data_IF_475499248448
#
_entry.id   IF_475499248448
#
_cell.length_a   1.000
_cell.length_b   1.000
_cell.length_c   1.000
_cell.angle_alpha   90.00
_cell.angle_beta   90.00
_cell.angle_gamma   90.00
#
_symmetry.space_group_name_H-M   'P 1'
#
loop_
_entity.id
_entity.type
_entity.pdbx_description
1 polymer ?
#
# COMPACT_ATOMS: atom_id res chain seq x y z
N UNK A 1 12.97 -10.67 -5.69
CA UNK A 1 12.82 -9.88 -5.14
C UNK A 1 12.33 -8.48 -5.70
N UNK A 2 11.27 -8.26 -5.78
CA UNK A 2 10.61 -7.10 -6.43
C UNK A 2 11.44 -5.73 -6.64
N UNK A 3 12.02 -5.05 -7.47
CA UNK A 3 12.19 -3.93 -7.61
C UNK A 3 11.62 -2.87 -8.50
N UNK A 4 12.22 -1.26 -8.21
CA UNK A 4 11.19 -0.56 -8.18
C UNK A 4 12.08 0.13 -9.64
N UNK A 5 11.44 0.03 -10.58
CA UNK A 5 12.02 0.85 -11.73
C UNK A 5 12.77 2.42 -11.49
N UNK A 6 13.85 2.85 -11.69
CA UNK A 6 14.53 4.03 -11.22
C UNK A 6 13.97 5.03 -12.11
N UNK A 7 13.28 4.97 -13.50
CA UNK A 7 12.30 5.45 -14.64
C UNK A 7 11.06 6.14 -13.13
N UNK A 8 10.07 5.31 -12.85
CA UNK A 8 9.20 5.27 -12.22
C UNK A 8 9.30 6.40 -11.05
N UNK A 9 10.48 6.01 -10.03
CA UNK A 9 10.88 6.93 -8.89
C UNK A 9 11.10 8.01 -9.36
N UNK A 10 11.83 8.58 -10.91
CA UNK A 10 12.04 9.81 -11.01
C UNK A 10 11.08 10.53 -11.55
N UNK A 11 9.97 9.92 -12.32
CA UNK A 11 8.84 10.44 -12.26
C UNK A 11 7.81 10.89 -11.31
N UNK A 12 7.74 10.24 -10.79
CA UNK A 12 6.75 10.48 -9.19
C UNK A 12 7.23 10.98 -8.55
N UNK A 13 8.52 11.14 -8.32
CA UNK A 13 9.29 12.49 -7.56
C UNK A 13 9.87 13.94 -8.11
N UNK A 14 9.60 14.01 -9.14
CA UNK A 14 10.00 15.19 -10.26
C UNK A 14 11.21 15.28 -10.03
N UNK A 15 12.12 13.87 -9.94
CA UNK A 15 13.50 14.60 -10.06
C UNK A 15 14.15 15.28 -11.29
N UNK A 16 15.12 16.03 -11.63
CA UNK A 16 15.88 16.63 -12.61
C UNK A 16 17.05 15.65 -13.23
N UNK A 17 17.10 15.15 -14.40
CA UNK A 17 18.09 14.32 -14.47
C UNK A 17 19.22 15.37 -15.06
N UNK A 18 20.68 14.77 -14.77
CA UNK A 18 21.30 15.67 -15.18
C UNK A 18 22.15 14.28 -16.13
N UNK A 19 22.23 13.59 -16.30
CA UNK A 19 22.86 12.23 -16.62
C UNK A 19 21.60 11.94 -18.40
N UNK A 20 21.11 12.68 -18.90
CA UNK A 20 20.04 11.82 -19.83
C UNK A 20 20.18 10.72 -20.71
N UNK A 21 22.09 10.62 -20.59
CA UNK A 21 22.65 10.25 -21.97
C UNK A 21 22.37 8.43 -21.08
N UNK A 22 22.08 8.00 -20.28
CA UNK A 22 22.19 6.72 -19.27
C UNK A 22 20.66 6.42 -19.09
N UNK A 23 20.59 5.18 -19.87
CA UNK A 23 19.52 4.50 -19.64
C UNK A 23 18.66 3.94 -18.36
N UNK A 24 17.61 4.81 -17.96
CA UNK A 24 17.15 4.10 -16.56
C UNK A 24 16.07 2.78 -16.77
N UNK A 25 16.06 2.21 -17.55
CA UNK A 25 14.96 1.55 -18.18
C UNK A 25 15.41 0.76 -17.18
N UNK A 26 16.56 -0.38 -17.21
CA UNK A 26 17.06 -1.44 -16.20
C UNK A 26 17.61 -1.44 -14.94
N UNK A 27 17.40 -0.06 -14.14
CA UNK A 27 17.78 0.23 -13.10
C UNK A 27 16.83 -0.11 -12.01
N UNK A 28 16.96 -0.72 -11.29
CA UNK A 28 16.20 -1.12 -10.11
C UNK A 28 16.55 -0.78 -8.96
N UNK A 29 15.52 -0.19 -7.97
CA UNK A 29 15.82 0.20 -6.51
C UNK A 29 15.24 -0.84 -6.00
N UNK A 30 15.80 -1.68 -4.51
CA UNK A 30 15.90 -3.48 -4.43
C UNK A 30 15.60 -2.45 -2.81
N UNK A 31 15.61 -1.51 -2.08
CA UNK A 31 15.79 -1.44 -0.68
C UNK A 31 14.92 -0.03 -0.50
N UNK A 32 14.05 -0.09 0.97
CA UNK A 32 13.77 1.12 1.59
C UNK A 32 14.73 2.06 1.70
N UNK A 33 15.44 1.51 2.12
CA UNK A 33 16.96 2.16 2.73
C UNK A 33 18.21 3.30 1.96
N UNK A 34 18.05 4.41 2.31
CA UNK A 34 18.71 5.53 1.73
C UNK A 34 19.92 5.59 2.16
N UNK A 35 21.18 6.67 1.82
CA UNK A 35 22.33 6.65 2.40
C UNK A 35 22.28 8.01 2.04
N UNK A 36 23.55 8.60 2.81
CA UNK A 36 24.04 9.70 2.78
C UNK A 36 25.78 9.45 2.93
N UNK A 37 25.82 9.78 1.83
CA UNK A 37 27.62 9.32 1.74
C UNK A 37 28.45 10.03 2.40
N UNK A 38 28.58 10.47 3.66
CA UNK A 38 29.40 11.59 4.04
C UNK A 38 31.01 10.45 4.45
N UNK A 39 30.88 9.66 4.91
CA UNK A 39 32.44 9.21 5.12
C UNK A 39 32.62 8.06 3.77
N UNK A 40 32.32 8.10 2.96
CA UNK A 40 32.34 7.13 1.59
C UNK A 40 33.63 8.61 0.78
N UNK A 41 32.78 9.70 0.76
CA UNK A 41 32.96 10.58 0.04
C UNK A 41 34.81 11.29 0.42
N UNK A 42 34.77 10.69 1.91
CA UNK A 42 36.10 11.17 2.51
C UNK A 42 37.25 10.01 1.86
N UNK A 43 37.07 9.06 1.44
CA UNK A 43 37.35 7.68 1.34
C UNK A 43 36.91 6.29 2.09
N UNK A 44 36.78 5.97 2.67
CA UNK A 44 36.15 5.05 3.73
C UNK A 44 34.71 4.63 3.39
N UNK A 45 35.33 3.32 2.39
CA UNK A 45 34.31 2.36 1.66
C UNK A 45 34.02 1.27 2.62
N UNK A 46 34.60 1.12 3.15
CA UNK A 46 34.53 -0.36 4.48
C UNK A 46 32.76 -0.38 4.84
N UNK A 47 32.11 -1.62 4.50
CA UNK A 47 30.54 -1.44 4.99
C UNK A 47 29.63 -0.72 4.05
N UNK A 48 30.00 -0.41 2.81
CA UNK A 48 29.10 0.97 1.85
C UNK A 48 28.21 0.11 1.61
N UNK A 49 26.97 0.57 2.05
CA UNK A 49 25.29 0.14 1.50
C UNK A 49 25.76 0.40 -0.30
N UNK A 50 26.25 0.24 -1.03
CA UNK A 50 25.95 0.55 -2.11
C UNK A 50 24.69 0.64 -3.06
N UNK A 51 24.07 -0.80 -2.91
CA UNK A 51 22.81 -0.63 -3.00
C UNK A 51 21.82 0.11 -3.06
N UNK A 52 21.97 0.71 -1.65
CA UNK A 52 20.72 2.19 -1.18
C UNK A 52 20.76 3.05 -2.66
N UNK A 53 20.10 4.13 -2.29
CA UNK A 53 20.21 5.60 -3.23
C UNK A 53 20.84 6.41 -2.50
N UNK A 54 21.66 6.68 -3.51
CA UNK A 54 22.86 7.94 -2.46
C UNK A 54 22.15 9.73 -2.78
N UNK A 55 22.23 9.88 -1.68
CA UNK A 55 21.86 11.29 -1.29
C UNK A 55 23.01 12.40 -0.95
N UNK A 56 23.44 13.20 -1.69
CA UNK A 56 24.14 14.17 -1.18
C UNK A 56 23.85 15.71 -1.05
N UNK A 57 23.49 15.68 0.44
CA UNK A 57 22.92 17.55 1.27
C UNK A 57 24.00 18.09 0.83
N UNK A 58 23.93 19.58 1.09
CA UNK A 58 24.46 20.56 1.41
C UNK A 58 25.73 20.89 2.09
N UNK A 59 25.61 19.67 3.62
CA UNK A 59 27.18 19.49 3.53
C UNK A 59 28.15 18.80 3.09
N UNK A 60 27.73 17.09 2.48
CA UNK A 60 28.47 16.52 1.27
C UNK A 60 28.92 17.23 0.45
N UNK A 61 28.56 18.17 -0.23
CA UNK A 61 28.58 19.00 -1.58
C UNK A 61 29.52 19.89 -1.05
N UNK A 62 29.35 20.73 0.26
CA UNK A 62 29.99 21.26 0.67
C UNK A 62 31.14 21.47 1.11
N UNK A 63 31.98 20.05 1.14
CA UNK A 63 32.90 19.23 2.03
C UNK A 63 33.34 18.97 0.64
N UNK A 64 33.07 18.43 -0.29
CA UNK A 64 33.35 18.19 -2.00
C UNK A 64 33.95 19.30 -2.82
N UNK A 65 33.34 20.69 -2.17
CA UNK A 65 33.93 21.88 -3.04
C UNK A 65 34.73 22.78 -2.22
N UNK A 66 35.30 22.56 -1.18
CA UNK A 66 36.46 22.56 -0.13
C UNK A 66 37.76 21.68 -0.77
N UNK A 67 37.90 21.09 -1.45
CA UNK A 67 38.62 20.12 -2.00
C UNK A 67 39.62 20.83 -3.53
N UNK A 68 41.03 20.54 -3.16
CA UNK A 68 40.99 20.81 -4.56
C UNK A 68 40.67 19.93 -5.58
N UNK A 69 40.49 19.92 -7.05
CA UNK A 69 39.93 19.93 -8.56
C UNK A 69 40.24 18.28 -8.48
N UNK A 70 41.70 17.79 -8.06
CA UNK A 70 42.52 16.13 -8.19
C UNK A 70 41.88 15.93 -6.80
N UNK A 71 41.90 16.30 -5.75
CA UNK A 71 41.58 15.57 -4.72
C UNK A 71 39.78 15.20 -4.73
N UNK A 72 38.97 15.87 -5.19
CA UNK A 72 37.45 16.22 -5.55
C UNK A 72 37.42 15.13 -6.34
N UNK A 73 37.99 15.03 -7.34
CA UNK A 73 37.61 14.00 -8.77
C UNK A 73 38.18 12.81 -8.17
N UNK A 74 39.29 12.31 -7.73
CA UNK A 74 39.75 11.29 -7.29
C UNK A 74 39.06 10.39 -5.98
N UNK A 75 38.24 11.42 -4.89
CA UNK A 75 37.19 10.97 -3.87
C UNK A 75 35.87 10.84 -4.93
N UNK A 76 35.73 11.52 -5.41
CA UNK A 76 34.48 11.10 -6.31
C UNK A 76 34.26 10.07 -7.35
N UNK A 77 35.44 10.18 -7.81
CA UNK A 77 35.79 8.51 -8.61
C UNK A 77 35.51 7.03 -8.01
N UNK A 78 36.02 7.24 -7.07
CA UNK A 78 36.35 6.07 -6.07
C UNK A 78 34.77 5.98 -5.31
N UNK A 79 33.97 6.47 -4.86
CA UNK A 79 32.58 6.45 -4.47
C UNK A 79 31.55 6.49 -5.81
N UNK A 80 31.80 6.90 -7.14
CA UNK A 80 30.91 6.39 -8.08
C UNK A 80 31.39 5.22 -8.60
N UNK A 81 32.36 4.90 -8.32
CA UNK A 81 32.89 3.51 -9.40
C UNK A 81 32.29 1.88 -8.25
N UNK A 82 31.58 2.73 -7.47
CA UNK A 82 31.62 1.89 -6.14
C UNK A 82 29.79 0.88 -6.90
N UNK A 83 29.32 0.96 -7.43
CA UNK A 83 28.02 0.49 -8.32
C UNK A 83 27.07 0.42 -8.18
N UNK A 84 26.70 2.07 -7.20
CA UNK A 84 25.63 2.78 -6.51
C UNK A 84 24.33 2.37 -7.76
N UNK A 85 23.25 2.60 -7.47
CA UNK A 85 22.04 2.97 -8.51
C UNK A 85 21.84 3.80 -8.98
N UNK A 86 22.10 5.04 -8.02
CA UNK A 86 22.08 6.64 -8.38
C UNK A 86 22.48 7.59 -7.11
N UNK A 87 22.88 8.67 -7.63
CA UNK A 87 22.67 9.79 -6.75
C UNK A 87 21.83 10.85 -7.24
N UNK A 88 21.69 11.18 -5.83
CA UNK A 88 20.84 12.50 -5.88
C UNK A 88 21.41 13.66 -5.16
N UNK A 89 20.99 15.11 -5.67
CA UNK A 89 21.44 16.19 -5.21
C UNK A 89 20.64 16.76 -4.51
N UNK A 90 20.47 17.51 -3.64
CA UNK A 90 18.94 17.95 -2.86
C UNK A 90 20.20 19.26 -2.35
N UNK A 91 18.90 20.55 -2.09
CA UNK A 91 18.71 21.55 -1.94
C UNK A 91 19.59 22.69 -2.71
N UNK A 92 19.15 22.30 -3.94
CA UNK A 92 19.28 23.20 -5.23
C UNK A 92 21.16 22.87 -5.70
N UNK A 93 21.59 22.03 -4.56
CA UNK A 93 23.23 22.21 -5.07
C UNK A 93 23.23 20.88 -6.09
N UNK A 94 24.42 21.73 -7.72
CA UNK A 94 24.38 21.00 -8.72
C UNK A 94 25.93 20.85 -8.75
N UNK A 95 26.55 19.69 -9.06
CA UNK A 95 27.29 18.60 -9.05
C UNK A 95 28.25 19.65 -10.09
N UNK A 96 29.51 19.62 -10.17
CA UNK A 96 31.04 20.54 -11.26
C UNK A 96 30.64 19.60 -12.44
N UNK A 97 31.10 20.10 -13.83
CA UNK A 97 30.81 19.27 -14.44
C UNK A 97 31.52 17.75 -14.73
N UNK A 98 33.15 17.77 -14.03
CA UNK A 98 34.04 16.49 -13.37
C UNK A 98 33.11 15.83 -12.97
N UNK A 99 32.14 15.81 -11.73
CA UNK A 99 31.74 14.79 -11.26
C UNK A 99 30.21 14.57 -12.29
N UNK A 100 29.46 15.00 -13.39
CA UNK A 100 28.79 14.44 -14.30
C UNK A 100 29.47 13.84 -14.87
N UNK A 101 31.12 14.11 -15.72
CA UNK A 101 31.35 13.26 -17.02
C UNK A 101 31.87 12.12 -16.05
N UNK A 102 32.62 11.89 -14.82
CA UNK A 102 32.62 10.57 -14.36
C UNK A 102 31.52 9.72 -14.00
N UNK A 103 29.81 10.37 -13.22
CA UNK A 103 28.99 9.59 -13.29
C UNK A 103 28.31 8.93 -14.85
N UNK A 104 28.35 9.77 -15.87
CA UNK A 104 28.19 9.09 -17.46
C UNK A 104 29.74 7.80 -17.53
N UNK A 105 30.88 8.27 -17.35
CA UNK A 105 31.71 7.69 -17.56
C UNK A 105 31.27 5.88 -16.71
N UNK A 106 31.01 6.13 -15.39
CA UNK A 106 30.63 4.63 -14.81
C UNK A 106 28.91 4.62 -14.91
N UNK A 107 28.32 5.06 -15.42
CA UNK A 107 27.07 4.48 -15.67
C UNK A 107 25.83 4.83 -14.86
N UNK A 108 26.33 5.86 -13.78
CA UNK A 108 25.58 6.27 -12.57
C UNK A 108 24.59 7.65 -12.99
N UNK A 109 23.47 7.02 -13.06
CA UNK A 109 22.31 8.51 -13.12
C UNK A 109 22.50 9.23 -12.28
N UNK A 110 22.55 10.17 -12.39
CA UNK A 110 22.64 12.04 -11.51
C UNK A 110 21.46 12.50 -11.32
N UNK A 111 20.83 13.17 -10.12
CA UNK A 111 19.46 13.76 -10.42
C UNK A 111 19.88 15.12 -9.33
N UNK A 112 18.76 15.98 -9.55
CA UNK A 112 18.85 17.17 -8.66
C UNK A 112 17.65 17.12 -8.31
N UNK A 113 17.04 17.60 -7.21
CA UNK A 113 15.92 18.40 -6.42
C UNK A 113 16.00 19.57 -5.66
N UNK A 114 15.29 20.45 -5.71
CA UNK A 114 15.17 21.58 -4.88
C UNK A 114 14.81 21.62 -3.02
N UNK A 115 14.43 20.30 -3.23
CA UNK A 115 13.84 20.18 -1.93
C UNK A 115 14.65 20.18 -0.67
N UNK A 116 14.51 20.57 0.40
CA UNK A 116 15.79 19.82 1.53
C UNK A 116 15.81 18.55 1.08
N UNK A 117 16.83 18.56 1.81
CA UNK A 117 17.67 16.68 1.91
C UNK A 117 16.66 16.19 3.12
N UNK A 118 16.19 16.90 4.63
CA UNK A 118 15.56 16.56 5.16
C UNK A 118 14.19 15.92 4.86
N UNK A 119 13.59 16.50 4.03
CA UNK A 119 12.01 16.66 3.61
C UNK A 119 12.31 15.72 2.87
N UNK A 120 13.30 15.55 1.06
CA UNK A 120 12.92 14.53 0.46
C UNK A 120 13.53 12.97 1.18
N UNK A 121 14.61 12.87 1.82
CA UNK A 121 14.71 11.83 2.49
C UNK A 121 13.80 10.91 2.91
N UNK A 122 12.90 11.85 3.38
CA UNK A 122 11.32 11.01 4.41
C UNK A 122 10.34 10.87 3.09
N UNK A 123 10.10 11.61 2.29
CA UNK A 123 9.51 11.78 1.01
C UNK A 123 10.14 10.16 0.50
N UNK A 124 10.89 10.31 -0.08
CA UNK A 124 11.20 8.62 -1.21
C UNK A 124 11.37 7.64 0.02
N UNK A 125 11.60 7.55 1.35
CA UNK A 125 11.63 6.76 2.25
C UNK A 125 10.27 6.11 2.13
N UNK A 126 9.23 6.96 2.18
CA UNK A 126 7.75 6.50 2.28
C UNK A 126 7.25 6.27 1.18
N UNK A 127 7.66 6.88 0.18
CA UNK A 127 7.49 5.99 -1.27
C UNK A 127 7.78 5.19 -1.76
N UNK A 128 9.44 4.81 -1.41
CA UNK A 128 9.75 3.30 -1.66
C UNK A 128 9.18 2.27 -0.98
N UNK A 129 8.98 2.49 0.30
CA UNK A 129 8.48 1.50 1.35
C UNK A 129 6.66 1.16 0.90
N UNK A 130 6.19 2.16 0.29
CA UNK A 130 4.86 1.94 -0.67
C UNK A 130 4.94 0.66 -1.71
N UNK A 131 5.98 1.23 -2.47
CA UNK A 131 6.31 0.65 -3.84
C UNK A 131 6.94 -0.90 -3.88
N UNK A 132 8.04 -0.85 -2.42
CA UNK A 132 8.34 -2.07 -2.21
C UNK A 132 7.72 -3.24 -0.96
N UNK A 133 6.59 -2.52 -0.83
CA UNK A 133 5.96 -3.29 -0.21
C UNK A 133 5.53 -4.60 -0.16
N UNK A 134 5.77 -5.91 0.59
CA UNK A 134 5.18 -6.91 0.00
C UNK A 134 3.70 -7.23 -0.17
N UNK A 135 3.31 -7.69 -1.57
CA UNK A 135 2.09 -7.42 -2.09
C UNK A 135 1.61 -8.63 -2.74
N UNK A 136 0.37 -9.23 -2.13
CA UNK A 136 -0.18 -10.32 -2.76
C UNK A 136 -1.54 -9.99 -3.78
N UNK A 137 -1.74 -10.77 -4.23
CA UNK A 137 -3.46 -10.68 -5.23
C UNK A 137 -4.07 -11.89 -4.60
N UNK A 138 -5.32 -11.44 -3.87
CA UNK A 138 -6.09 -12.47 -3.53
C UNK A 138 -7.60 -12.17 -4.57
N UNK A 139 -8.24 -13.51 -4.67
CA UNK A 139 -9.61 -13.25 -5.50
C UNK A 139 -10.61 -12.87 -4.80
N UNK A 140 -11.11 -11.50 -4.97
CA UNK A 140 -12.30 -11.15 -4.02
C UNK A 140 -12.45 -9.65 -4.81
N UNK A 141 -13.22 -9.29 -3.72
CA UNK A 141 -13.78 -7.93 -4.12
C UNK A 141 -13.93 -6.82 -3.08
N UNK A 142 -12.99 -5.71 -3.21
CA UNK A 142 -12.97 -4.68 -2.20
C UNK A 142 -13.83 -3.14 -2.65
N UNK A 143 -14.37 -3.35 -1.65
CA UNK A 143 -15.74 -1.71 -1.81
C UNK A 143 -15.39 -1.35 -0.39
N UNK A 144 -15.08 -0.07 -0.24
CA UNK A 144 -15.12 0.84 0.49
C UNK A 144 -16.75 1.21 1.02
N UNK A 145 -16.91 0.99 1.76
CA UNK A 145 -18.52 1.00 2.69
C UNK A 145 -18.64 2.35 4.21
N UNK A 146 -18.78 3.20 4.01
CA UNK A 146 -19.10 4.03 4.98
C UNK A 146 -17.86 4.44 5.34
N UNK A 147 -16.64 4.19 5.06
CA UNK A 147 -14.67 4.37 4.70
C UNK A 147 -14.45 3.17 5.49
N UNK A 148 -14.91 2.23 5.72
CA UNK A 148 -14.56 1.02 6.26
C UNK A 148 -14.05 0.09 4.93
N UNK A 149 -13.33 -1.02 4.73
CA UNK A 149 -12.98 -1.19 3.61
C UNK A 149 -12.98 -2.69 3.93
N UNK A 150 -14.14 -3.07 2.67
CA UNK A 150 -14.76 -4.59 3.28
C UNK A 150 -14.03 -5.16 1.94
N UNK A 151 -13.13 -6.54 2.39
CA UNK A 151 -12.71 -7.97 1.47
C UNK A 151 -14.32 -8.06 1.34
N UNK A 152 -14.26 -8.59 0.04
CA UNK A 152 -15.25 -10.11 0.06
C UNK A 152 -15.07 -10.87 -0.63
N UNK A 153 -14.92 -12.22 -0.01
CA UNK A 153 -14.01 -13.17 -0.68
C UNK A 153 -15.46 -14.62 -0.69
N UNK A 154 -14.88 -15.34 -1.23
CA UNK A 154 -15.53 -16.31 -1.43
C UNK A 154 -15.48 -17.38 -2.87
N UNK A 155 -16.13 -17.94 -3.60
CA UNK A 155 -15.90 -19.06 -4.52
C UNK A 155 -16.42 -18.44 -5.48
N UNK A 156 -16.01 -18.62 -7.06
CA UNK A 156 -16.48 -17.75 -8.11
C UNK A 156 -17.60 -18.48 -8.25
N UNK A 157 -18.62 -17.09 -9.13
CA UNK A 157 -20.11 -17.70 -8.87
C UNK A 157 -20.85 -17.42 -7.60
N UNK A 158 -20.26 -16.87 -6.69
CA UNK A 158 -21.09 -17.04 -5.26
C UNK A 158 -22.01 -15.56 -5.34
N UNK A 159 -21.76 -14.69 -5.66
CA UNK A 159 -22.40 -13.34 -5.88
C UNK A 159 -21.92 -12.16 -5.03
N UNK A 160 -20.27 -12.18 -5.89
CA UNK A 160 -19.52 -11.03 -4.93
C UNK A 160 -19.27 -9.78 -5.78
N UNK A 161 -19.37 -10.23 -7.28
CA UNK A 161 -19.68 -9.00 -7.92
C UNK A 161 -21.19 -8.51 -8.06
N UNK A 162 -22.41 -9.00 -8.08
CA UNK A 162 -23.39 -8.67 -7.45
C UNK A 162 -23.71 -7.75 -6.19
N UNK A 163 -23.08 -8.23 -5.48
CA UNK A 163 -23.20 -7.53 -4.10
C UNK A 163 -22.15 -6.53 -4.09
N UNK A 164 -21.29 -6.40 -4.65
CA UNK A 164 -20.56 -4.61 -5.06
C UNK A 164 -21.25 -4.16 -5.83
N UNK A 165 -22.36 -4.47 -6.92
CA UNK A 165 -22.70 -3.45 -7.97
C UNK A 165 -24.02 -3.17 -6.79
N UNK A 166 -24.46 -3.66 -5.97
CA UNK A 166 -26.08 -3.37 -5.14
C UNK A 166 -24.87 -2.10 -4.35
N UNK A 167 -24.25 -2.54 -3.77
CA UNK A 167 -23.56 -1.37 -2.43
C UNK A 167 -22.90 -0.02 -3.31
N UNK A 168 -22.73 -0.28 -4.80
CA UNK A 168 -22.15 1.13 -5.57
C UNK A 168 -23.91 1.65 -5.54
N UNK A 169 -24.57 1.04 -6.07
CA UNK A 169 -25.97 1.68 -6.68
C UNK A 169 -26.27 2.39 -5.05
N UNK A 170 -26.02 1.66 -3.86
CA UNK A 170 -26.41 2.48 -2.46
C UNK A 170 -25.55 3.44 -2.11
N UNK A 171 -24.36 4.05 -3.23
CA UNK A 171 -23.70 5.42 -2.49
C UNK A 171 -22.02 4.77 -2.18
N UNK A 172 -21.77 3.55 -2.31
CA UNK A 172 -20.49 3.04 -1.47
C UNK A 172 -19.28 3.24 -3.22
N UNK A 173 -18.25 2.86 -2.57
CA UNK A 173 -17.08 2.77 -3.61
C UNK A 173 -16.78 1.86 -4.29
N UNK A 174 -16.69 1.18 -5.34
CA UNK A 174 -15.52 0.03 -5.79
C UNK A 174 -14.01 0.39 -5.66
N UNK A 175 -13.49 -0.05 -4.96
CA UNK A 175 -11.65 -0.67 -5.07
C UNK A 175 -11.77 -1.27 -6.37
N UNK A 176 -11.69 -2.76 -6.25
CA UNK A 176 -11.32 -3.57 -7.01
C UNK A 176 -12.66 -4.70 -6.74
N UNK A 177 -12.56 -5.12 -8.51
CA UNK A 177 -13.56 -6.54 -8.48
C UNK A 177 -12.37 -7.51 -9.32
N UNK A 178 -13.06 -8.46 -8.94
CA UNK A 178 -12.27 -10.24 -9.08
C UNK A 178 -10.95 -10.45 -8.33
N UNK A 179 -9.84 -9.44 -8.51
CA UNK A 179 -8.28 -9.29 -8.47
C UNK A 179 -8.30 -7.88 -7.30
N UNK A 180 -8.02 -8.39 -6.50
CA UNK A 180 -7.35 -7.02 -5.16
C UNK A 180 -6.09 -7.58 -5.01
N UNK A 181 -5.18 -6.23 -5.13
CA UNK A 181 -4.07 -6.54 -4.95
C UNK A 181 -3.88 -5.93 -3.54
N UNK A 182 -3.03 -6.69 -2.75
CA UNK A 182 -2.84 -6.41 -0.76
C UNK A 182 -1.66 -6.22 -1.21
N UNK A 183 -1.66 -5.14 -0.13
CA UNK A 183 0.15 -4.43 0.43
C UNK A 183 0.10 -4.44 1.44
N UNK A 184 0.94 -4.89 2.33
CA UNK A 184 1.80 -4.41 3.52
C UNK A 184 2.18 -3.02 3.64
N UNK A 185 1.57 -1.81 4.14
CA UNK A 185 1.78 -0.53 4.40
C UNK A 185 2.56 -0.69 5.63
N UNK A 186 2.21 -1.42 6.82
CA UNK A 186 2.40 -1.26 8.20
C UNK A 186 2.62 -3.04 8.59
N UNK A 187 3.18 -2.99 9.69
CA UNK A 187 2.82 -4.68 10.53
C UNK A 187 0.92 -3.86 11.32
N UNK A 188 0.29 -3.41 10.87
CA UNK A 188 -1.07 -3.55 11.33
C UNK A 188 -2.26 -2.73 10.22
N UNK A 189 -1.50 -2.46 9.21
CA UNK A 189 -2.15 -1.68 8.00
C UNK A 189 -2.25 -2.59 6.06
N UNK A 190 -3.46 -3.29 5.46
CA UNK A 190 -3.32 -3.28 4.71
C UNK A 190 -4.10 -2.51 3.55
N UNK A 191 -3.22 -2.16 2.66
CA UNK A 191 -4.20 -1.51 1.36
C UNK A 191 -4.15 -2.22 0.49
N UNK A 192 -5.55 -2.56 -0.05
CA UNK A 192 -5.90 -3.00 -1.43
C UNK A 192 -6.11 -1.79 -2.39
N UNK A 193 -5.76 -2.47 -3.58
CA UNK A 193 -5.75 -1.52 -5.19
C UNK A 193 -6.46 -2.34 -6.01
N UNK A 194 -7.20 -1.89 -7.17
CA UNK A 194 -7.17 -2.91 -8.33
C UNK A 194 -5.85 -3.18 -9.28
N UNK A 195 -5.46 -4.17 -10.04
CA UNK A 195 -4.41 -3.79 -10.83
C UNK A 195 -4.83 -2.98 -11.85
N UNK A 196 -3.91 -1.99 -12.40
CA UNK A 196 -4.30 -1.17 -13.06
C UNK A 196 -4.84 -1.74 -14.71
N UNK A 197 -5.03 -2.89 -15.18
CA UNK A 197 -5.66 -3.53 -16.32
C UNK A 197 -7.39 -3.32 -16.13
N UNK A 198 -7.73 -3.79 -14.94
CA UNK A 198 -9.08 -3.97 -14.41
C UNK A 198 -9.45 -2.79 -13.41
N UNK A 199 -8.54 -1.84 -13.21
CA UNK A 199 -9.39 -0.27 -12.82
C UNK A 199 -10.58 0.42 -13.06
N UNK A 200 -11.62 -0.38 -12.26
CA UNK A 200 -12.78 0.60 -12.43
C UNK A 200 -13.61 -0.30 -13.18
N UNK A 201 -13.33 -1.76 -13.72
CA UNK A 201 -14.41 -2.71 -13.99
C UNK A 201 -15.00 -3.43 -13.01
N UNK A 202 -16.23 -3.92 -13.87
CA UNK A 202 -16.50 -4.71 -12.72
C UNK A 202 -17.14 -6.53 -14.33
N UNK A 203 -16.77 -6.95 -13.71
CA UNK A 203 -17.48 -8.31 -14.45
C UNK A 203 -18.71 -9.17 -13.81
N UNK A 204 -20.10 -9.24 -14.57
CA UNK A 204 -21.16 -9.78 -14.64
C UNK A 204 -21.61 -10.55 -15.26
N UNK A 205 -21.82 -11.87 -14.55
CA UNK A 205 -22.47 -12.95 -15.22
C UNK A 205 -23.42 -12.74 -16.14
N UNK A 206 -23.36 -13.20 -17.98
CA UNK A 206 -24.74 -12.75 -18.34
C UNK A 206 -25.01 -11.24 -18.88
N UNK A 207 -23.85 -10.38 -18.16
CA UNK A 207 -24.20 -9.26 -19.06
C UNK A 207 -22.75 -8.52 -19.82
N UNK A 208 -21.46 -9.11 -19.13
CA UNK A 208 -20.72 -8.73 -19.19
C UNK A 208 -19.82 -7.93 -18.63
N UNK A 209 -18.61 -7.18 -19.33
CA UNK A 209 -17.45 -6.06 -18.29
C UNK A 209 -18.30 -5.12 -18.27
N UNK A 210 -18.60 -4.20 -17.11
CA UNK A 210 -18.97 -2.86 -17.32
C UNK A 210 -17.82 -1.44 -16.60
N UNK A 211 -18.03 -0.58 -16.74
CA UNK A 211 -17.02 0.37 -16.32
C UNK A 211 -17.64 0.93 -15.04
N UNK A 212 -17.67 0.96 -14.07
CA UNK A 212 -18.60 1.32 -12.66
C UNK A 212 -18.31 2.77 -12.98
N UNK A 213 -17.04 3.07 -13.09
CA UNK A 213 -16.67 5.22 -12.96
C UNK A 213 -17.46 5.80 -14.44
N UNK A 214 -18.21 5.52 -15.39
CA UNK A 214 -18.07 5.79 -16.66
C UNK A 214 -19.89 5.61 -16.56
N UNK A 215 -20.52 4.92 -15.67
CA UNK A 215 -21.70 4.66 -15.68
C UNK A 215 -22.53 5.35 -14.26
N UNK A 216 -21.72 5.23 -13.44
CA UNK A 216 -22.07 5.83 -11.87
C UNK A 216 -21.11 7.17 -11.28
N UNK A 217 -20.31 7.33 -12.11
CA UNK A 217 -19.76 8.59 -11.84
C UNK A 217 -18.46 8.20 -11.29
N UNK A 218 -17.68 9.40 -11.17
CA UNK A 218 -16.18 9.25 -10.16
C UNK A 218 -16.36 9.08 -8.96
N UNK A 219 -18.12 9.39 -8.36
CA UNK A 219 -17.89 9.23 -6.41
C UNK A 219 -18.37 7.58 -6.16
N UNK A 220 -18.06 6.87 -7.37
CA UNK A 220 -18.60 5.23 -7.10
C UNK A 220 -17.15 4.52 -7.36
N UNK A 221 -16.31 5.33 -7.79
CA UNK A 221 -14.81 4.31 -7.55
C UNK A 221 -14.04 4.86 -6.32
N UNK A 222 -12.67 4.09 -6.35
CA UNK A 222 -11.77 4.43 -5.87
C UNK A 222 -10.48 3.63 -5.80
N UNK A 223 -9.47 4.47 -6.15
CA UNK A 223 -8.07 4.06 -6.30
C UNK A 223 -7.71 2.56 -5.13
N UNK A 224 -7.27 2.98 -4.11
CA UNK A 224 -6.79 2.36 -2.99
C UNK A 224 -7.79 2.58 -1.47
N UNK A 225 -7.92 1.48 -0.89
CA UNK A 225 -8.80 1.45 0.65
C UNK A 225 -7.79 0.30 1.46
N UNK A 226 -7.31 1.03 2.98
CA UNK A 226 -7.10 0.51 4.22
C UNK A 226 -8.58 -1.06 3.98
N UNK A 227 -7.74 -2.60 4.27
CA UNK A 227 -8.83 -3.26 4.22
C UNK A 227 -8.76 -3.53 5.65
N UNK A 228 -10.26 -3.03 6.67
CA UNK A 228 -10.91 -3.08 7.45
C UNK A 228 -11.49 -4.54 8.06
N UNK A 229 -12.03 -4.94 7.46
CA UNK A 229 -12.96 -6.35 7.64
C UNK A 229 -12.99 -6.98 6.23
N UNK A 230 -12.87 -8.48 6.69
CA UNK A 230 -13.14 -9.63 5.92
C UNK A 230 -14.53 -10.44 5.96
N UNK A 231 -15.29 -10.18 4.82
CA UNK A 231 -16.49 -11.25 4.81
C UNK A 231 -16.39 -12.18 3.53
N UNK A 232 -16.37 -13.18 4.19
CA UNK A 232 -16.51 -14.42 3.31
C UNK A 232 -17.49 -15.13 3.44
N UNK A 233 -17.87 -15.05 1.94
CA UNK A 233 -19.36 -15.95 1.52
C UNK A 233 -18.80 -17.36 1.48
N UNK A 234 -20.20 -18.24 2.07
CA UNK A 234 -20.10 -19.31 1.62
C UNK A 234 -21.49 -20.11 1.25
N UNK A 235 -21.60 -21.36 0.84
CA UNK A 235 -22.84 -22.12 0.41
C UNK A 235 -23.11 -22.29 1.91
N UNK A 236 -24.19 -22.28 2.04
CA UNK A 236 -25.23 -22.59 3.45
C UNK A 236 -25.01 -24.07 3.44
N UNK A 237 -24.08 -24.83 4.70
CA UNK A 237 -24.04 -25.79 5.31
C UNK A 237 -25.15 -25.86 6.64
N UNK A 238 -25.98 -26.96 6.57
CA UNK A 238 -26.71 -27.23 7.60
C UNK A 238 -25.88 -27.66 8.72
N UNK A 239 -25.02 -28.64 8.47
CA UNK A 239 -23.98 -29.50 9.95
C UNK A 239 -23.08 -28.41 10.34
N UNK A 240 -22.84 -27.22 9.64
CA UNK A 240 -22.26 -25.88 10.18
C UNK A 240 -23.11 -24.72 11.10
N UNK A 241 -22.55 -24.82 12.56
CA UNK A 241 -22.62 -23.84 13.43
C UNK A 241 -22.26 -22.10 13.00
N UNK A 242 -23.24 -21.36 12.58
CA UNK A 242 -22.94 -19.86 12.42
C UNK A 242 -22.76 -19.14 13.81
N UNK A 243 -21.72 -18.54 14.40
CA UNK A 243 -22.16 -17.48 15.56
C UNK A 243 -23.18 -16.18 15.23
N UNK A 244 -24.35 -16.23 16.29
CA UNK A 244 -25.54 -15.30 16.17
C UNK A 244 -25.62 -14.24 17.07
N UNK A 245 -24.83 -14.36 17.65
CA UNK A 245 -24.28 -13.48 18.48
C UNK A 245 -23.27 -12.54 18.70
N UNK A 246 -22.57 -12.76 17.73
CA UNK A 246 -20.89 -11.97 17.21
C UNK A 246 -20.46 -11.67 18.03
N UNK A 247 -20.16 -13.28 19.45
CA UNK A 247 -19.27 -12.69 20.72
C UNK A 247 -18.00 -13.22 20.56
N UNK A 248 -17.47 -14.15 19.68
CA UNK A 248 -16.51 -14.37 19.03
C UNK A 248 -16.41 -13.65 17.79
N UNK A 249 -14.85 -13.18 17.48
CA UNK A 249 -14.43 -12.46 16.52
C UNK A 249 -13.34 -13.90 15.85
N UNK A 250 -13.73 -14.28 14.61
CA UNK A 250 -12.77 -14.43 13.90
C UNK A 250 -12.05 -13.80 13.26
N UNK A 251 -10.81 -14.33 12.62
CA UNK A 251 -9.69 -13.28 12.06
C UNK A 251 -9.06 -14.33 11.02
N UNK A 252 -8.80 -13.70 9.72
CA UNK A 252 -8.02 -13.72 8.57
C UNK A 252 -6.77 -13.59 8.53
N UNK A 253 -5.39 -14.21 8.27
CA UNK A 253 -4.59 -13.32 8.08
C UNK A 253 -4.15 -13.06 6.48
N UNK A 254 -3.17 -11.98 6.38
CA UNK A 254 -2.80 -11.51 4.90
C UNK A 254 -1.36 -10.92 4.85
N UNK A 255 -0.38 -11.35 4.90
CA UNK A 255 0.82 -10.80 5.16
C UNK A 255 1.56 -10.73 6.35
N UNK A 256 1.11 -11.57 7.38
CA UNK A 256 1.20 -11.77 8.58
C UNK A 256 0.33 -10.54 8.99
N UNK A 257 -0.60 -9.99 8.65
CA UNK A 257 -1.81 -8.88 9.28
C UNK A 257 -2.96 -9.68 9.80
N UNK A 258 -3.64 -9.56 10.92
CA UNK A 258 -4.75 -10.47 11.40
C UNK A 258 -5.76 -9.04 11.00
N UNK A 259 -6.65 -9.81 10.09
CA UNK A 259 -8.05 -8.50 9.58
C UNK A 259 -8.91 -9.49 10.55
N UNK A 260 -10.66 -8.86 10.87
CA UNK A 260 -11.47 -9.52 11.40
C UNK A 260 -11.96 -9.97 10.59
N UNK A 261 -12.67 -11.36 10.70
CA UNK A 261 -13.37 -12.03 9.24
C UNK A 261 -14.81 -12.43 9.65
N UNK A 262 -15.86 -12.02 9.06
CA UNK A 262 -17.07 -13.09 9.12
C UNK A 262 -17.40 -13.71 8.52
N UNK A 263 -17.75 -15.26 8.97
CA UNK A 263 -18.17 -15.81 7.57
C UNK A 263 -19.61 -16.01 7.39
N UNK A 264 -20.32 -15.64 5.96
CA UNK A 264 -21.72 -14.97 5.43
C UNK A 264 -22.35 -16.33 4.80
N UNK A 265 -23.11 -17.37 5.38
CA UNK A 265 -24.05 -18.28 4.93
C UNK A 265 -25.04 -17.83 3.61
N UNK A 266 -25.02 -18.05 2.43
CA UNK A 266 -25.78 -17.32 1.09
C UNK A 266 -26.90 -18.64 0.94
N UNK A 267 -27.99 -17.64 1.24
CA UNK A 267 -29.24 -18.36 0.84
C UNK A 267 -30.30 -17.94 0.15
N UNK A 268 -30.74 -18.49 -1.17
CA UNK A 268 -31.77 -17.49 -1.82
C UNK A 268 -32.55 -16.65 -1.14
N UNK A 269 -32.60 -15.52 -1.79
CA UNK A 269 -33.53 -14.04 -1.17
C UNK A 269 -32.81 -13.41 -0.17
N UNK A 270 -31.53 -13.42 0.53
CA UNK A 270 -30.74 -12.49 1.25
C UNK A 270 -30.23 -11.59 0.24
N UNK A 271 -30.47 -10.45 0.44
CA UNK A 271 -29.80 -9.35 0.59
C UNK A 271 -28.55 -8.86 0.93
N UNK A 272 -27.48 -9.52 0.52
CA UNK A 272 -25.92 -9.58 0.54
C UNK A 272 -25.33 -8.20 0.90
N UNK A 273 -26.32 -7.09 -0.17
CA UNK A 273 -25.57 -5.85 0.06
C UNK A 273 -25.65 -5.37 1.54
N UNK A 274 -26.97 -5.29 1.80
CA UNK A 274 -27.60 -4.95 3.33
C UNK A 274 -26.51 -5.11 4.23
N UNK A 275 -26.51 -6.78 4.38
CA UNK A 275 -25.83 -7.77 5.50
C UNK A 275 -24.05 -6.69 5.42
N UNK A 276 -23.70 -6.61 4.49
CA UNK A 276 -22.15 -5.97 4.21
C UNK A 276 -22.44 -4.52 4.79
N UNK A 277 -23.51 -4.19 4.76
CA UNK A 277 -23.74 -2.53 4.80
C UNK A 277 -23.17 -2.85 6.85
N UNK A 278 -24.52 -3.49 7.10
CA UNK A 278 -24.46 -4.02 8.90
C UNK A 278 -23.38 -4.46 9.29
N UNK A 279 -22.66 -5.14 9.05
CA UNK A 279 -21.12 -5.66 9.17
C UNK A 279 -20.28 -4.99 9.31
N UNK A 280 -19.72 -3.76 7.93
CA UNK A 280 -19.09 -2.72 8.62
C UNK A 280 -19.39 -1.52 9.38
N UNK A 281 -20.75 -1.24 9.41
CA UNK A 281 -21.15 -0.12 10.36
C UNK A 281 -21.22 -0.80 12.02
N UNK A 282 -21.02 -2.13 12.18
CA UNK A 282 -20.92 -2.81 13.79
C UNK A 282 -19.74 -3.02 13.29
N UNK A 283 -18.56 -3.45 12.96
CA UNK A 283 -17.24 -3.55 12.70
C UNK A 283 -16.78 -1.85 13.20
N UNK A 284 -17.29 -0.72 12.82
CA UNK A 284 -16.58 0.87 12.94
C UNK A 284 -17.12 0.90 14.73
N UNK A 285 -18.70 0.55 15.12
CA UNK A 285 -18.95 0.85 16.40
C UNK A 285 -18.32 0.14 17.14
N UNK A 286 -17.92 -1.16 17.15
CA UNK A 286 -16.88 -1.81 17.84
C UNK A 286 -15.53 -1.25 18.22
N UNK A 287 -14.87 -0.56 16.89
CA UNK A 287 -13.48 0.35 16.65
C UNK A 287 -14.13 1.19 18.00
N UNK A 288 -14.98 1.74 17.99
CA UNK A 288 -15.19 3.09 18.78
C UNK A 288 -15.37 2.78 19.97
N UNK A 289 -15.70 1.42 20.47
CA UNK A 289 -15.83 0.54 21.94
C UNK A 289 -16.80 0.47 22.58
N UNK A 290 -18.41 0.19 21.60
CA UNK A 290 -19.43 0.21 21.47
C UNK A 290 -19.77 -1.50 21.12
N UNK A 291 -20.05 -1.93 21.77
CA UNK A 291 -19.89 -3.92 21.76
C UNK A 291 -21.53 -4.19 21.82
N UNK A 292 -22.48 -3.92 20.82
CA UNK A 292 -23.83 -4.41 21.56
C UNK A 292 -24.19 -6.23 21.54
N UNK A 293 -23.41 -6.97 21.48
CA UNK A 293 -23.14 -8.19 21.88
C UNK A 293 -23.15 -8.23 23.01
N UNK A 294 -22.02 -7.89 23.58
CA UNK A 294 -21.51 -7.58 25.04
C UNK A 294 -22.86 -6.85 26.10
N UNK A 295 -23.20 -5.32 25.08
CA UNK A 295 -24.44 -5.02 26.03
C UNK A 295 -25.46 -6.06 26.17
N UNK A 296 -25.78 -6.95 25.19
CA UNK A 296 -27.06 -7.68 24.81
C UNK A 296 -27.00 -8.42 26.05
N UNK A 297 -25.81 -9.33 26.17
CA UNK A 297 -25.16 -9.87 27.06
C UNK A 297 -25.19 -9.70 28.42
N UNK A 298 -24.73 -8.42 29.02
CA UNK A 298 -24.59 -8.01 30.20
C UNK A 298 -26.10 -7.95 30.93
N UNK A 299 -26.95 -7.21 29.87
CA UNK A 299 -28.66 -6.74 30.23
C UNK A 299 -29.52 -8.40 30.40
N UNK A 300 -29.13 -9.28 29.80
CA UNK A 300 -29.23 -10.97 30.09
C UNK A 300 -28.93 -11.13 31.56
N UNK A 301 -27.90 -10.89 32.29
CA UNK A 301 -27.18 -11.03 32.99
C UNK A 301 -27.61 -10.44 34.23
N UNK A 302 -27.95 -9.45 34.19
CA UNK A 302 -28.49 -8.40 35.19
C UNK A 302 -30.18 -9.38 35.16
N UNK A 303 -30.76 -9.35 34.14
CA UNK A 303 -32.32 -9.52 34.75
C UNK A 303 -32.25 -10.74 35.15
N UNK A 304 -31.33 -11.95 34.59
CA UNK A 304 -31.54 -13.34 35.49
C UNK A 304 -30.87 -12.87 36.59
N UNK A 305 -30.07 -12.35 37.27
CA UNK A 305 -29.58 -12.03 38.67
C UNK A 305 -30.95 -11.35 39.58
N UNK A 306 -31.49 -10.41 39.18
CA UNK A 306 -32.83 -10.25 39.86
C UNK A 306 -33.84 -11.08 39.80
N UNK A 307 -34.08 -12.48 38.92
CA UNK A 307 -35.27 -12.92 38.78
C UNK A 307 -34.54 -13.98 39.88
N UNK A 308 -33.49 -13.86 40.05
CA UNK A 308 -33.27 -15.08 41.07
C UNK A 308 -33.19 -14.70 42.21
N UNK A 309 -32.98 -12.95 42.96
CA UNK A 309 -33.39 -12.51 43.74
C UNK A 309 -34.68 -12.09 44.60
N UNK A 310 -35.46 -12.43 43.47
CA UNK A 310 -36.96 -12.09 43.56
C UNK A 310 -37.97 -13.61 44.12
N UNK A 311 -36.55 -14.77 44.00
CA UNK A 311 -37.21 -16.23 44.59
C UNK A 311 -36.98 -16.52 45.52
#
# INVERSE_FOLDING_TARGET
>A
MKGVQLTKLVQELGLHNLTPEIDLSEILIKTVEINRPALQLTGYLEHFANERVQIIGYVEYTYLMQLSDEERKFKYERFISSKIPCVIFSTMTRPSQDMIDLAIKYNVPTFVTERTTSSFMAEIIRWLGVQLAPCISIHGVLVDVYGEGVLITGESGIGKSEAALELIKRGHRLVSDDVVELRKVSDVTLVGSAPDITRHFIELRGIGIIDVKTLFGVESVKDTQSVDLVIKLEEWDRDKEYDRLGLHEEYTEYLGNKIVCHSLPIRPGRNLAIIVESAAVNHRQKKMGYNAAEELYKRVQANLAKKREER
#
